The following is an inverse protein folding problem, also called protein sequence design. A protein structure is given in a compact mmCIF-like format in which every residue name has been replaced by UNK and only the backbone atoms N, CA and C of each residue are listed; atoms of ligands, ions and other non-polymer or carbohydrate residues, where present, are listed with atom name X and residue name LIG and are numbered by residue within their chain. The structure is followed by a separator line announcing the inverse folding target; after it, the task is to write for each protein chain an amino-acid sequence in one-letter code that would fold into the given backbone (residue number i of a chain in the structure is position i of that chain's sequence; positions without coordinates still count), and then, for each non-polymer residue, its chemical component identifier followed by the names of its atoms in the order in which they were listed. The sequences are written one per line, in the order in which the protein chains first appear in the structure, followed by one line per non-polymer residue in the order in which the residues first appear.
data_IF_608760065846
#
_entry.id   IF_608760065846
#
_cell.length_a   1.000
_cell.length_b   1.000
_cell.length_c   1.000
_cell.angle_alpha   90.00
_cell.angle_beta   90.00
_cell.angle_gamma   90.00
#
_symmetry.space_group_name_H-M   'P 1'
#
loop_
_entity.id
_entity.type
_entity.pdbx_description
1 polymer ?
#
# COMPACT_ATOMS: atom_id res chain seq x y z
N UNK A 1 4.75 -46.85 -51.39
CA UNK A 1 5.59 -47.01 -50.74
C UNK A 1 5.19 -45.29 -49.78
N UNK A 2 4.70 -46.40 -48.32
CA UNK A 2 4.12 -45.57 -47.07
C UNK A 2 5.03 -44.76 -46.61
N UNK A 3 5.44 -43.70 -46.27
CA UNK A 3 6.37 -42.93 -45.66
C UNK A 3 5.64 -42.65 -43.87
N UNK A 4 6.14 -43.49 -43.32
CA UNK A 4 5.69 -43.40 -41.88
C UNK A 4 6.59 -42.13 -41.39
N UNK A 5 6.25 -40.94 -41.81
CA UNK A 5 6.51 -40.00 -40.39
C UNK A 5 6.93 -40.66 -39.19
N UNK A 6 7.38 -40.36 -38.27
CA UNK A 6 7.60 -40.39 -36.88
C UNK A 6 6.45 -39.49 -36.17
N UNK A 7 5.39 -40.18 -35.26
CA UNK A 7 4.87 -39.32 -34.61
C UNK A 7 6.07 -37.90 -34.43
N UNK A 8 5.36 -36.84 -34.11
CA UNK A 8 6.03 -35.88 -33.49
C UNK A 8 6.52 -36.11 -31.79
N UNK A 9 7.71 -35.87 -31.66
CA UNK A 9 7.67 -36.26 -30.00
C UNK A 9 7.11 -35.26 -29.19
N UNK A 10 6.45 -35.93 -28.28
CA UNK A 10 5.81 -35.05 -27.07
C UNK A 10 6.52 -33.85 -26.72
N UNK A 11 6.13 -32.70 -26.79
CA UNK A 11 6.77 -31.52 -26.14
C UNK A 11 6.65 -31.92 -24.63
N UNK A 12 8.09 -32.38 -24.51
CA UNK A 12 8.31 -32.65 -23.01
C UNK A 12 7.55 -31.35 -22.15
N UNK A 13 6.62 -31.92 -21.69
CA UNK A 13 5.77 -30.65 -20.22
C UNK A 13 6.86 -30.47 -19.49
N UNK A 14 6.86 -28.83 -20.26
CA UNK A 14 8.11 -27.99 -19.73
C UNK A 14 7.96 -27.74 -18.39
N UNK A 15 8.61 -28.36 -17.24
CA UNK A 15 8.03 -28.17 -15.93
C UNK A 15 8.23 -27.00 -15.84
N UNK A 16 7.03 -26.21 -15.31
CA UNK A 16 7.36 -24.66 -15.85
C UNK A 16 7.03 -24.44 -14.78
N UNK A 17 8.50 -24.23 -13.68
CA UNK A 17 9.03 -23.61 -12.60
C UNK A 17 8.04 -22.13 -12.27
N UNK A 18 7.56 -22.11 -11.21
CA UNK A 18 6.40 -21.49 -10.96
C UNK A 18 7.70 -20.18 -10.46
N UNK A 19 7.76 -18.73 -11.28
CA UNK A 19 8.57 -18.00 -10.87
C UNK A 19 8.90 -17.24 -9.41
N UNK A 20 9.76 -17.93 -8.73
CA UNK A 20 9.39 -17.14 -7.01
C UNK A 20 9.86 -15.86 -7.13
N UNK A 21 9.99 -15.14 -7.80
CA UNK A 21 9.91 -13.79 -7.86
C UNK A 21 8.29 -12.98 -7.83
N UNK A 22 7.47 -13.82 -8.85
CA UNK A 22 6.13 -13.62 -9.26
C UNK A 22 5.89 -14.33 -7.67
N UNK A 23 6.29 -15.20 -6.88
CA UNK A 23 5.29 -15.23 -5.61
C UNK A 23 5.37 -14.28 -4.81
N UNK A 24 6.94 -13.66 -4.65
CA UNK A 24 7.74 -12.97 -3.82
C UNK A 24 6.48 -11.50 -4.01
N UNK A 25 6.13 -11.43 -5.37
CA UNK A 25 5.89 -9.80 -5.76
C UNK A 25 3.96 -10.02 -5.80
N UNK A 26 3.48 -11.21 -5.87
CA UNK A 26 2.04 -11.30 -5.19
C UNK A 26 1.98 -11.35 -4.03
N UNK A 27 2.60 -11.84 -3.34
CA UNK A 27 2.35 -11.64 -1.84
C UNK A 27 2.96 -10.51 -0.84
N UNK A 28 3.65 -9.70 -1.30
CA UNK A 28 3.97 -8.05 -1.39
C UNK A 28 2.88 -7.12 -1.70
N UNK A 29 1.88 -7.59 -2.87
CA UNK A 29 0.77 -6.91 -3.23
C UNK A 29 -0.32 -7.25 -2.46
N UNK A 30 -0.57 -8.71 -2.10
CA UNK A 30 -1.63 -8.91 -1.11
C UNK A 30 -1.40 -8.40 0.06
N UNK A 31 0.35 -7.81 0.71
CA UNK A 31 -0.05 -7.53 1.77
C UNK A 31 -0.27 -6.09 2.29
N UNK A 32 -0.25 -5.26 1.00
CA UNK A 32 -0.31 -4.34 0.60
C UNK A 32 -1.98 -4.03 0.28
N UNK A 33 -2.69 -4.89 -0.29
CA UNK A 33 -3.99 -4.98 -0.60
C UNK A 33 -4.94 -4.84 1.07
N UNK A 34 -4.26 -6.13 1.89
CA UNK A 34 -5.01 -5.96 3.60
C UNK A 34 -4.35 -5.05 4.56
N UNK A 35 -3.33 -4.16 4.29
CA UNK A 35 -2.99 -3.17 4.99
C UNK A 35 -4.15 -2.08 4.12
N UNK A 36 -4.34 -1.98 3.10
CA UNK A 36 -5.10 -0.65 2.24
C UNK A 36 -6.37 -1.20 2.49
N UNK A 37 -6.85 -2.15 2.99
CA UNK A 37 -8.23 -2.23 2.95
C UNK A 37 -8.95 -2.26 4.70
N UNK A 38 -7.76 -2.69 5.74
CA UNK A 38 -7.97 -2.20 7.01
C UNK A 38 -8.42 -0.76 6.72
N UNK A 39 -6.73 -0.32 6.23
CA UNK A 39 -6.88 1.48 6.94
C UNK A 39 -8.20 2.18 6.43
N UNK A 40 -8.65 1.58 4.54
CA UNK A 40 -9.73 2.13 4.17
C UNK A 40 -10.80 2.08 5.27
N UNK A 41 -11.09 0.95 5.33
CA UNK A 41 -12.49 1.04 6.34
C UNK A 41 -12.27 1.25 8.10
N UNK A 42 -11.74 1.54 8.52
CA UNK A 42 -11.62 2.48 9.66
C UNK A 42 -11.06 3.51 9.49
N UNK A 43 -11.05 4.10 8.44
CA UNK A 43 -11.17 5.59 8.14
C UNK A 43 -12.44 6.35 7.06
N UNK A 44 -13.01 5.10 6.23
CA UNK A 44 -14.79 5.15 6.21
C UNK A 44 -15.57 5.11 7.79
N UNK A 45 -14.91 4.26 8.41
CA UNK A 45 -16.40 4.30 9.64
C UNK A 45 -15.90 5.80 10.59
N UNK A 46 -14.35 6.49 10.27
CA UNK A 46 -14.35 7.62 11.24
C UNK A 46 -15.03 8.18 10.43
N UNK A 47 -14.89 8.59 9.10
CA UNK A 47 -15.33 9.86 7.59
C UNK A 47 -17.00 10.10 8.25
N UNK A 48 -17.54 8.59 8.18
CA UNK A 48 -19.27 8.28 8.34
C UNK A 48 -19.31 8.67 9.86
N UNK A 49 -19.02 8.57 10.75
CA UNK A 49 -18.90 9.35 12.04
C UNK A 49 -19.59 10.64 12.73
N UNK A 50 -18.47 11.45 11.59
CA UNK A 50 -18.21 12.60 11.63
C UNK A 50 -17.90 13.31 13.24
N UNK A 51 -17.40 12.40 14.19
CA UNK A 51 -16.68 12.74 15.18
C UNK A 51 -15.04 12.86 14.69
N UNK A 52 -15.02 14.66 14.87
CA UNK A 52 -13.59 15.12 14.40
C UNK A 52 -12.96 15.11 16.17
N UNK A 53 -11.61 14.49 16.33
CA UNK A 53 -11.41 14.63 17.70
C UNK A 53 -10.80 16.08 17.72
N UNK A 54 -10.76 16.22 18.83
CA UNK A 54 -10.64 17.37 19.27
C UNK A 54 -8.82 17.47 19.83
N UNK A 55 -7.84 17.99 19.14
CA UNK A 55 -6.53 17.93 18.98
C UNK A 55 -6.18 18.81 20.08
N UNK A 56 -6.65 20.09 20.59
CA UNK A 56 -6.08 20.76 21.87
C UNK A 56 -6.44 20.04 23.31
N UNK A 57 -7.00 19.09 23.87
CA UNK A 57 -6.76 18.47 24.97
C UNK A 57 -5.40 17.42 24.66
N UNK A 58 -5.66 16.89 23.61
CA UNK A 58 -4.67 15.53 22.98
C UNK A 58 -2.73 16.66 23.30
N UNK A 59 -3.13 18.30 22.87
CA UNK A 59 -1.73 18.43 22.86
C UNK A 59 -0.89 18.92 24.42
N UNK A 60 -2.72 19.71 25.18
CA UNK A 60 -2.16 19.95 26.78
C UNK A 60 -1.65 18.34 27.37
N UNK A 61 -2.48 17.47 27.25
CA UNK A 61 -2.03 16.08 27.83
C UNK A 61 -0.70 15.28 27.44
N UNK A 62 0.13 15.96 26.55
CA UNK A 62 1.41 15.85 26.13
C UNK A 62 2.60 15.67 26.95
N UNK A 63 2.29 16.83 27.64
CA UNK A 63 3.41 16.96 28.19
C UNK A 63 3.32 16.28 29.87
N UNK A 64 1.81 15.64 29.96
CA UNK A 64 1.53 15.07 31.37
C UNK A 64 1.42 13.43 30.90
N UNK A 65 1.81 13.01 29.95
CA UNK A 65 1.53 11.66 29.97
C UNK A 65 2.74 10.82 30.15
N UNK A 66 2.86 10.02 30.82
CA UNK A 66 3.64 8.82 31.40
C UNK A 66 4.39 8.02 29.72
N UNK A 67 3.60 7.73 28.85
CA UNK A 67 4.03 7.71 27.62
C UNK A 67 4.26 8.54 26.86
N UNK A 68 4.95 9.59 26.97
CA UNK A 68 4.63 10.50 25.87
C UNK A 68 5.60 10.51 24.10
N UNK A 69 6.11 8.95 23.99
CA UNK A 69 5.79 9.00 22.44
C UNK A 69 4.62 7.83 21.94
N UNK A 70 4.05 7.32 22.88
CA UNK A 70 2.44 6.60 21.94
C UNK A 70 1.91 8.33 22.04
N UNK A 71 1.40 8.61 23.26
CA UNK A 71 0.93 9.80 23.26
C UNK A 71 0.92 10.57 22.04
N UNK A 72 2.15 11.32 21.37
CA UNK A 72 2.61 11.84 20.39
C UNK A 72 1.96 11.20 19.34
N UNK A 73 2.43 9.80 19.16
CA UNK A 73 1.55 9.21 18.10
C UNK A 73 0.28 9.05 17.86
N UNK A 74 -0.71 9.09 18.88
CA UNK A 74 -1.74 9.27 18.84
C UNK A 74 -2.20 10.72 18.57
N UNK A 75 -1.83 11.85 18.87
CA UNK A 75 -1.76 12.99 18.68
C UNK A 75 -1.94 13.62 17.11
N UNK A 76 -0.93 12.47 16.53
CA UNK A 76 -0.83 13.02 14.74
C UNK A 76 -1.56 11.92 14.24
N UNK A 77 -2.14 10.95 14.90
CA UNK A 77 -3.36 10.05 14.24
C UNK A 77 -4.71 10.89 14.53
N UNK A 78 -4.40 12.07 15.53
CA UNK A 78 -6.01 12.53 15.55
C UNK A 78 -5.81 13.63 14.65
N UNK A 79 -5.19 14.51 14.10
CA UNK A 79 -4.28 15.45 13.37
C UNK A 79 -5.02 15.55 12.06
N UNK A 80 -4.48 13.58 11.55
CA UNK A 80 -4.68 13.25 10.63
C UNK A 80 -6.08 12.87 9.96
N UNK A 81 -6.76 12.28 11.21
CA UNK A 81 -8.13 11.99 11.35
C UNK A 81 -9.35 13.98 10.91
N UNK A 82 -8.97 14.15 11.88
CA UNK A 82 -9.09 15.67 11.59
C UNK A 82 -8.93 16.46 10.32
N UNK A 83 -8.36 16.59 10.01
CA UNK A 83 -7.75 17.25 8.41
C UNK A 83 -8.25 15.95 7.41
N UNK A 84 -8.69 15.18 7.44
CA UNK A 84 -9.26 14.32 6.56
C UNK A 84 -10.58 14.56 6.91
N UNK A 85 -11.21 14.93 7.64
CA UNK A 85 -12.30 14.95 7.91
C UNK A 85 -13.07 16.36 7.63
N UNK A 86 -12.19 17.82 7.60
CA UNK A 86 -12.60 18.90 6.83
C UNK A 86 -12.23 18.38 5.66
N UNK A 87 -11.16 17.58 5.14
CA UNK A 87 -11.18 17.56 3.71
C UNK A 87 -12.61 16.16 3.14
N UNK A 88 -13.64 16.21 4.03
CA UNK A 88 -14.33 14.45 3.70
C UNK A 88 -14.69 14.52 2.21
N UNK A 89 -15.58 15.74 1.91
CA UNK A 89 -15.93 15.60 0.01
C UNK A 89 -14.89 14.79 -0.28
N UNK A 90 -14.21 15.42 -0.57
CA UNK A 90 -12.65 14.80 -1.32
C UNK A 90 -12.26 13.14 -0.66
N UNK A 91 -12.05 13.20 0.65
CA UNK A 91 -11.31 12.09 1.16
C UNK A 91 -12.54 10.66 0.99
N UNK A 92 -13.79 11.06 1.45
CA UNK A 92 -14.41 9.77 1.13
C UNK A 92 -14.60 9.05 0.13
N UNK A 93 -14.45 9.70 -1.41
CA UNK A 93 -15.32 8.91 -2.51
C UNK A 93 -13.48 8.73 -2.76
N UNK A 94 -12.17 8.98 -2.68
CA UNK A 94 -10.90 8.40 -2.57
C UNK A 94 -10.68 6.84 -1.58
N UNK A 95 -11.53 7.13 -0.45
CA UNK A 95 -11.05 5.67 0.44
C UNK A 95 -11.80 5.09 0.03
N UNK A 96 -13.29 5.30 -0.73
CA UNK A 96 -13.90 4.37 -1.07
C UNK A 96 -13.26 3.36 -2.36
N UNK A 97 -12.94 4.40 -3.18
CA UNK A 97 -11.78 3.42 -4.63
C UNK A 97 -10.39 2.89 -3.92
N UNK A 98 -9.97 3.48 -2.67
CA UNK A 98 -8.96 3.08 -1.96
C UNK A 98 -9.24 1.04 -1.37
N UNK A 99 -10.62 1.42 -0.73
CA UNK A 99 -11.17 0.00 -0.38
C UNK A 99 -11.54 -0.94 -1.31
N UNK A 100 -12.27 -0.38 -2.49
CA UNK A 100 -12.62 -1.59 -3.47
C UNK A 100 -11.13 -2.13 -4.07
N UNK A 101 -10.04 -0.83 -4.62
CA UNK A 101 -8.86 -1.30 -5.40
C UNK A 101 -8.56 -2.22 -4.45
N UNK A 102 -8.46 -2.31 -3.03
CA UNK A 102 -7.53 -3.06 -2.35
C UNK A 102 -8.39 -4.41 -2.03
N UNK A 103 -9.38 -4.56 -1.91
CA UNK A 103 -10.33 -5.85 -2.09
C UNK A 103 -9.73 -6.33 -3.28
N UNK A 104 -10.20 -5.44 -4.53
CA UNK A 104 -9.34 -6.37 -6.16
C UNK A 104 -7.87 -6.67 -5.95
N UNK A 105 -7.17 -6.00 -5.50
CA UNK A 105 -5.64 -6.00 -5.30
C UNK A 105 -5.34 -7.19 -4.36
N UNK A 106 -6.35 -7.45 -3.54
CA UNK A 106 -5.98 -8.87 -2.49
C UNK A 106 -6.92 -10.24 -3.35
N UNK A 107 -7.72 -10.45 -4.12
CA UNK A 107 -8.22 -11.24 -5.09
C UNK A 107 -7.35 -11.30 -5.86
N UNK A 108 -6.82 -10.88 -6.91
CA UNK A 108 -6.26 -10.70 -7.92
C UNK A 108 -5.03 -11.04 -7.59
N UNK A 109 -4.27 -11.46 -6.48
CA UNK A 109 -2.83 -11.32 -5.78
C UNK A 109 -3.54 -12.73 -5.75
N UNK A 110 -4.30 -13.69 -4.83
CA UNK A 110 -4.46 -14.87 -5.09
C UNK A 110 -4.88 -15.84 -5.95
N UNK A 111 -5.77 -14.83 -7.17
CA UNK A 111 -5.78 -15.41 -8.03
C UNK A 111 -4.42 -15.84 -8.85
N UNK A 112 -3.67 -14.89 -9.04
CA UNK A 112 -2.76 -14.81 -9.78
C UNK A 112 -1.33 -16.24 -9.15
N UNK A 113 -1.48 -16.33 -8.02
CA UNK A 113 -0.75 -17.18 -7.03
C UNK A 113 -1.66 -18.51 -7.69
N UNK A 114 -2.67 -18.74 -7.23
CA UNK A 114 -3.31 -19.82 -8.17
C UNK A 114 -3.08 -20.47 -9.44
N UNK A 115 -2.81 -19.61 -10.06
CA UNK A 115 -1.97 -19.65 -11.64
C UNK A 115 -3.15 -19.45 -12.30
N UNK A 116 -4.54 -19.06 -12.15
CA UNK A 116 -5.99 -19.17 -13.12
C UNK A 116 -5.60 -18.05 -13.86
N UNK A 117 -6.40 -18.94 -14.81
CA UNK A 117 -6.35 -18.63 -16.48
C UNK A 117 -6.83 -16.61 -16.76
N UNK A 118 -6.43 -16.03 -17.24
CA UNK A 118 -6.70 -14.57 -17.46
C UNK A 118 -6.29 -13.81 -15.92
N UNK A 119 -6.00 -14.23 -14.61
CA UNK A 119 -5.61 -13.66 -13.67
C UNK A 119 -4.56 -12.47 -13.76
N UNK A 120 -3.49 -12.55 -14.62
CA UNK A 120 -2.43 -12.10 -14.80
C UNK A 120 -2.78 -10.98 -15.66
N UNK A 121 -4.16 -10.14 -16.40
CA UNK A 121 -3.52 -9.00 -17.07
C UNK A 121 -4.64 -8.20 -15.51
N UNK A 122 -5.65 -9.08 -15.33
CA UNK A 122 -6.41 -8.41 -14.52
C UNK A 122 -5.81 -7.68 -13.24
N UNK A 123 -4.38 -8.28 -12.87
CA UNK A 123 -3.30 -8.34 -11.48
C UNK A 123 -2.88 -6.77 -11.78
N UNK A 124 -2.64 -6.78 -13.45
CA UNK A 124 -1.78 -5.82 -13.86
C UNK A 124 -2.83 -4.63 -14.04
N UNK A 125 -3.98 -4.45 -14.23
CA UNK A 125 -4.56 -3.57 -14.51
C UNK A 125 -5.17 -3.09 -12.87
N UNK A 126 -5.21 -3.64 -11.80
CA UNK A 126 -5.71 -3.84 -10.36
C UNK A 126 -4.28 -2.89 -9.86
N UNK A 127 -3.27 -3.27 -9.66
CA UNK A 127 -1.77 -2.75 -9.63
C UNK A 127 -2.22 -1.15 -10.26
N UNK A 128 -1.98 -1.11 -11.37
CA UNK A 128 -1.96 0.16 -12.42
C UNK A 128 -2.97 1.08 -11.56
N UNK A 129 -4.11 0.92 -11.58
CA UNK A 129 -5.61 1.62 -11.21
C UNK A 129 -4.94 1.75 -9.88
N UNK A 130 -4.60 0.99 -9.12
CA UNK A 130 -4.58 1.59 -7.22
C UNK A 130 -3.09 2.10 -7.55
N UNK A 131 -2.09 2.24 -8.07
CA UNK A 131 -1.41 3.20 -8.49
C UNK A 131 -1.63 4.50 -8.71
N UNK A 132 -2.48 4.77 -9.99
CA UNK A 132 -2.78 5.98 -10.19
C UNK A 132 -3.80 6.56 -9.07
N UNK A 133 -4.82 5.59 -8.28
CA UNK A 133 -5.72 5.94 -7.25
C UNK A 133 -4.71 6.50 -6.39
N UNK A 134 -3.90 6.13 -5.70
CA UNK A 134 -2.73 6.44 -4.39
C UNK A 134 -2.24 7.57 -4.80
N UNK A 135 -1.38 7.81 -6.36
CA UNK A 135 -1.18 9.13 -6.92
C UNK A 135 -1.98 10.49 -6.85
N UNK A 136 -3.39 10.47 -7.01
CA UNK A 136 -4.54 11.07 -7.08
C UNK A 136 -4.69 11.64 -5.78
N UNK A 137 -4.74 10.35 -4.74
CA UNK A 137 -5.07 10.89 -3.19
C UNK A 137 -4.00 11.75 -2.58
N UNK A 138 -2.42 11.36 -2.91
CA UNK A 138 -1.44 11.96 -2.52
C UNK A 138 -1.46 13.61 -3.54
N UNK A 139 -1.99 13.94 -4.30
CA UNK A 139 -1.75 15.52 -5.19
C UNK A 139 -2.93 15.79 -4.51
N UNK A 140 -4.19 15.48 -3.91
CA UNK A 140 -6.04 15.96 -3.84
C UNK A 140 -5.75 15.92 -2.24
N UNK A 141 -4.82 15.08 -1.34
CA UNK A 141 -5.08 15.45 0.40
C UNK A 141 -3.59 15.83 0.45
N UNK A 142 -3.18 16.67 -0.59
CA UNK A 142 -2.24 17.77 0.22
C UNK A 142 -1.97 18.45 1.44
N UNK A 143 -3.25 18.93 1.37
CA UNK A 143 -3.48 19.63 2.73
C UNK A 143 -3.56 19.27 3.80
N UNK A 144 -4.09 17.98 3.82
CA UNK A 144 -4.30 17.45 4.75
C UNK A 144 -2.99 16.74 5.18
N UNK A 145 -1.84 16.73 4.55
CA UNK A 145 -0.59 16.34 4.97
C UNK A 145 -0.09 17.64 5.79
N UNK A 146 -0.31 18.74 4.92
CA UNK A 146 0.35 19.69 5.47
C UNK A 146 -0.27 20.41 7.15
N UNK A 147 -1.55 19.61 7.55
CA UNK A 147 -2.24 20.08 8.58
C UNK A 147 -1.33 18.89 9.79
N UNK A 148 -1.38 17.92 9.43
CA UNK A 148 -0.94 16.81 10.67
C UNK A 148 0.76 17.55 10.42
N UNK A 149 1.44 17.92 9.53
CA UNK A 149 3.18 18.48 9.91
C UNK A 149 2.90 19.79 10.30
N UNK A 150 1.93 20.87 10.34
CA UNK A 150 1.92 21.67 11.30
C UNK A 150 1.03 21.56 12.55
N UNK A 151 0.63 20.25 13.07
CA UNK A 151 0.13 20.29 14.47
C UNK A 151 1.97 19.68 14.94
N UNK A 152 2.67 19.17 13.97
CA UNK A 152 3.97 18.54 14.41
C UNK A 152 4.65 19.62 14.85
N UNK A 153 5.23 20.60 14.01
CA UNK A 153 5.73 21.82 14.65
C UNK A 153 5.04 22.63 15.63
N UNK A 154 4.04 22.51 15.87
CA UNK A 154 3.71 22.86 17.09
C UNK A 154 3.59 22.54 18.51
N UNK A 155 3.92 21.10 18.78
CA UNK A 155 4.59 20.55 19.18
C UNK A 155 6.21 20.06 19.67
N UNK A 156 7.00 20.74 18.41
CA UNK A 156 8.28 20.68 18.25
C UNK A 156 8.79 21.04 19.39
N UNK A 157 8.78 22.09 20.25
CA UNK A 157 9.28 22.74 21.58
C UNK A 157 9.44 21.48 22.69
N UNK A 158 8.52 20.61 22.71
CA UNK A 158 8.49 19.87 23.70
C UNK A 158 9.08 18.75 23.48
N UNK A 159 9.66 18.47 22.26
CA UNK A 159 10.51 17.18 21.59
C UNK A 159 11.67 16.78 22.97
N UNK A 160 12.49 17.73 23.41
CA UNK A 160 13.44 17.88 24.30
C UNK A 160 13.02 17.01 25.93
N UNK A 161 11.86 17.77 26.00
CA UNK A 161 10.99 17.35 27.02
C UNK A 161 10.83 15.60 27.42
N UNK A 162 9.86 15.99 25.92
CA UNK A 162 9.47 14.12 26.20
C UNK A 162 10.78 12.85 25.39
N UNK A 163 12.04 13.46 25.17
CA UNK A 163 12.91 12.41 25.51
C UNK A 163 13.88 12.94 26.30
N UNK A 164 13.55 13.74 27.41
CA UNK A 164 14.33 13.70 28.52
C UNK A 164 15.39 12.65 29.06
N UNK A 165 15.02 11.35 29.15
CA UNK A 165 15.82 9.94 28.97
C UNK A 165 16.53 9.38 27.89
N UNK A 166 16.52 9.89 26.64
CA UNK A 166 17.31 9.98 25.71
C UNK A 166 18.31 10.32 25.69
N UNK A 167 19.82 9.85 25.26
CA UNK A 167 21.15 10.29 24.63
C UNK A 167 20.61 11.48 23.87
N UNK A 168 21.52 12.63 24.11
CA UNK A 168 21.74 14.63 23.53
C UNK A 168 21.54 13.94 22.19
N UNK A 169 22.56 12.85 21.43
CA UNK A 169 22.39 12.32 20.22
C UNK A 169 21.43 12.06 19.38
N UNK A 170 20.20 11.05 19.93
CA UNK A 170 19.04 10.27 19.83
C UNK A 170 17.57 11.59 20.06
N UNK A 171 18.29 12.58 20.72
CA UNK A 171 17.21 13.87 20.83
C UNK A 171 17.56 14.91 19.51
N UNK A 172 18.70 14.98 19.33
CA UNK A 172 19.14 15.92 18.21
C UNK A 172 18.66 15.20 16.46
N UNK A 173 18.91 13.84 16.87
CA UNK A 173 18.58 12.68 15.56
C UNK A 173 16.77 13.10 15.30
N UNK A 174 16.01 12.77 16.47
CA UNK A 174 14.34 12.86 16.61
C UNK A 174 13.80 14.20 15.79
N UNK A 175 14.60 15.02 16.43
CA UNK A 175 14.51 16.70 16.63
C UNK A 175 14.38 17.05 15.07
N UNK A 176 15.84 16.17 14.00
CA UNK A 176 15.72 16.39 12.85
C UNK A 176 14.98 15.84 11.78
N UNK A 177 14.29 14.51 12.08
CA UNK A 177 13.74 13.94 11.56
C UNK A 177 12.33 14.95 11.69
N UNK A 178 11.82 14.95 12.94
CA UNK A 178 10.64 15.48 13.06
C UNK A 178 10.64 17.08 12.38
N UNK A 179 11.30 17.94 11.90
CA UNK A 179 11.45 19.03 11.41
C UNK A 179 10.85 18.72 10.09
N UNK A 180 9.66 20.51 10.03
CA UNK A 180 8.98 20.17 8.50
C UNK A 180 9.29 20.06 7.56
N UNK A 181 10.33 20.10 7.09
CA UNK A 181 11.30 19.95 5.62
C UNK A 181 11.38 18.44 5.77
N UNK A 182 11.87 17.71 6.88
CA UNK A 182 12.01 16.47 7.03
C UNK A 182 11.17 15.32 7.02
N UNK A 183 10.10 15.96 7.32
CA UNK A 183 8.55 14.80 7.43
C UNK A 183 8.02 14.98 6.06
N UNK A 184 7.82 16.37 5.21
CA UNK A 184 7.48 16.70 4.37
C UNK A 184 8.27 15.34 3.09
N UNK A 185 9.72 15.31 3.08
CA UNK A 185 10.51 14.82 2.43
C UNK A 185 10.17 13.00 2.47
N UNK A 186 10.11 12.75 4.10
CA UNK A 186 9.80 11.53 4.31
C UNK A 186 8.69 11.03 4.24
N UNK A 187 7.73 11.62 3.50
CA UNK A 187 5.95 11.64 3.30
C UNK A 187 6.08 11.31 1.69
N UNK A 188 7.00 12.27 1.15
CA UNK A 188 7.33 11.94 -0.40
C UNK A 188 7.99 10.65 -0.66
N UNK A 189 9.03 10.40 0.07
CA UNK A 189 10.13 8.92 -0.18
C UNK A 189 9.00 7.85 0.27
N UNK A 190 8.32 7.95 0.94
CA UNK A 190 7.76 6.87 1.81
C UNK A 190 6.48 6.36 0.88
N UNK A 191 5.74 7.64 0.46
CA UNK A 191 4.59 7.72 -0.93
C UNK A 191 5.29 6.89 -2.21
N UNK A 192 6.53 7.34 -2.54
CA UNK A 192 7.49 6.56 -3.70
C UNK A 192 7.94 5.00 -3.75
N UNK A 193 8.81 4.95 -2.53
CA UNK A 193 8.60 3.30 -2.30
C UNK A 193 6.91 2.69 -2.24
N UNK A 194 6.45 3.20 -0.97
CA UNK A 194 5.55 1.86 -0.60
C UNK A 194 3.90 2.45 -1.10
N UNK A 195 3.57 4.04 -1.49
CA UNK A 195 2.48 4.41 -2.14
C UNK A 195 2.57 3.75 -3.96
N UNK A 196 3.84 3.62 -4.08
CA UNK A 196 3.31 3.39 -5.92
C UNK A 196 4.30 3.05 -6.43
N UNK A 197 6.12 2.84 -5.84
CA UNK A 197 6.61 1.64 -6.14
C UNK A 197 6.47 0.55 -5.82
N UNK A 198 6.06 -0.28 -4.90
CA UNK A 198 5.77 -1.66 -4.84
C UNK A 198 4.82 -2.16 -5.70
N UNK A 199 3.36 -1.09 -6.25
CA UNK A 199 2.70 -1.69 -7.10
C UNK A 199 3.24 -2.06 -8.60
N UNK A 200 3.97 -0.85 -8.53
CA UNK A 200 4.85 -0.38 -10.21
C UNK A 200 5.21 -2.19 -10.15
N UNK A 201 6.46 -2.09 -9.18
CA UNK A 201 7.48 -3.39 -9.54
C UNK A 201 6.80 -4.52 -9.34
N UNK A 202 5.49 -4.81 -8.75
CA UNK A 202 4.39 -5.54 -9.16
C UNK A 202 3.77 -6.10 -10.55
N UNK A 203 3.11 -4.86 -10.83
CA UNK A 203 3.13 -4.83 -12.22
C UNK A 203 4.01 -5.15 -13.02
N UNK A 204 5.54 -4.73 -13.21
CA UNK A 204 6.53 -5.28 -13.92
C UNK A 204 6.93 -6.56 -13.91
N UNK A 205 6.75 -6.97 -12.65
CA UNK A 205 7.01 -8.82 -12.40
C UNK A 205 6.04 -9.61 -13.22
N UNK A 206 4.55 -8.99 -13.08
CA UNK A 206 3.35 -9.45 -13.93
C UNK A 206 3.81 -9.81 -15.29
N UNK A 207 4.72 -8.30 -16.05
CA UNK A 207 4.51 -7.93 -17.53
C UNK A 207 6.08 -9.22 -17.93
N UNK A 208 6.82 -9.66 -16.85
CA UNK A 208 8.08 -10.08 -17.43
C UNK A 208 7.38 -11.35 -18.54
N UNK A 209 8.50 -11.93 -19.92
CA UNK A 209 8.35 -12.89 -20.60
C UNK A 209 7.76 -14.22 -20.10
N UNK A 210 8.69 -13.95 -18.83
CA UNK A 210 8.61 -15.69 -17.86
C UNK A 210 6.92 -15.72 -17.00
N UNK A 211 6.75 -14.69 -17.00
CA UNK A 211 5.79 -14.79 -15.88
C UNK A 211 4.54 -15.05 -17.19
N UNK A 212 4.49 -14.38 -18.42
CA UNK A 212 3.58 -14.56 -19.58
C UNK A 212 3.88 -16.49 -20.04
N UNK A 213 4.84 -16.59 -20.10
CA UNK A 213 5.25 -17.91 -20.39
C UNK A 213 4.85 -19.25 -19.65
N UNK A 214 4.56 -18.61 -18.34
CA UNK A 214 3.93 -19.24 -17.05
C UNK A 214 2.32 -19.69 -16.92
N UNK A 215 1.77 -18.04 -17.21
CA UNK A 215 0.35 -18.62 -17.24
C UNK A 215 0.02 -18.77 -18.83
N UNK A 216 0.49 -18.34 -20.12
CA UNK A 216 0.60 -19.14 -21.52
C UNK A 216 0.52 -20.76 -21.17
N UNK A 217 1.34 -21.19 -19.88
CA UNK A 217 1.63 -22.97 -19.93
C UNK A 217 0.30 -23.48 -19.13
N UNK A 218 -0.44 -22.58 -18.38
CA UNK A 218 -1.36 -23.12 -17.65
C UNK A 218 -2.69 -22.46 -18.13
N UNK A 219 -2.88 -21.86 -18.69
CA UNK A 219 -4.36 -21.48 -19.85
C UNK A 219 -4.37 -22.74 -20.51
N UNK A 220 -3.30 -23.50 -21.84
CA UNK A 220 -3.47 -24.50 -22.75
C UNK A 220 -3.37 -25.80 -21.72
N UNK A 221 -2.93 -26.22 -20.23
CA UNK A 221 -2.90 -26.99 -19.49
C UNK A 221 -4.45 -27.02 -18.87
N UNK A 222 -5.46 -26.21 -18.91
CA UNK A 222 -6.57 -26.18 -18.44
C UNK A 222 -7.71 -26.30 -19.94
N UNK A 223 -7.51 -26.19 -20.95
CA UNK A 223 -8.13 -26.42 -21.95
C UNK A 223 -7.68 -28.23 -22.45
N UNK A 224 -7.29 -28.56 -22.25
CA UNK A 224 -6.33 -29.52 -22.65
C UNK A 224 -7.51 -31.08 -21.46
N UNK A 225 -7.63 -30.32 -20.09
CA UNK A 225 -8.49 -30.99 -19.51
C UNK A 225 -9.90 -30.89 -19.43
N UNK A 226 -10.23 -30.07 -20.32
CA UNK A 226 -11.94 -29.95 -20.66
C UNK A 226 -12.27 -30.75 -21.77
N UNK A 227 -11.61 -30.99 -22.75
CA UNK A 227 -11.59 -31.72 -24.22
C UNK A 227 -11.59 -33.39 -23.63
N UNK A 228 -12.87 -34.14 -23.78
CA UNK A 228 -13.05 -35.38 -23.34
C UNK A 228 -12.78 -36.09 -24.80
#
# INVERSE_FOLDING_TARGET
MSTSAPPPAPLSAQRTIRPWYLILAMVSSWLVGVRGLSDSFSTLLFLRENNLPDIQPLVRGLSESSEPLEALGYLLNAAHMRALGEAAKVAFPLTVGKLILSVLLVITSAMAMSGRPGSRMLAIQAHLAYAALASATFWLLRETRYAVVDVMGSVHHLLPKLLASEPPQTVQLMSAMLSKSAMLWLSRVSFALFGVGALVLGALALMTTRTKAFFDAVAAATEDAEEP
#
